data_IF_673935594046
#
_entry.id   IF_673935594046
#
_cell.length_a   1.000
_cell.length_b   1.000
_cell.length_c   1.000
_cell.angle_alpha   90.00
_cell.angle_beta   90.00
_cell.angle_gamma   90.00
#
_symmetry.space_group_name_H-M   'P 1'
#
loop_
_entity.id
_entity.type
_entity.pdbx_description
1 polymer ?
#
# COMPACT_ATOMS: atom_id res chain seq x y z
N UNK A 1 7.64 8.23 4.27
CA UNK A 1 7.38 7.46 5.60
C UNK A 1 6.11 7.81 5.74
N UNK A 2 5.85 6.42 6.46
CA UNK A 2 4.41 6.80 6.79
C UNK A 2 4.22 7.38 7.83
N UNK A 3 2.87 8.07 7.79
CA UNK A 3 1.95 9.07 9.10
C UNK A 3 1.57 7.60 10.30
N UNK A 4 1.65 8.42 11.42
CA UNK A 4 0.94 8.18 12.71
C UNK A 4 -0.06 7.39 12.06
N UNK A 5 -1.06 8.13 11.38
CA UNK A 5 -2.57 7.81 11.09
C UNK A 5 -2.35 6.65 9.94
N UNK A 6 -1.45 6.75 9.35
CA UNK A 6 -1.24 5.15 8.02
C UNK A 6 -0.61 3.95 8.86
N UNK A 7 0.03 4.43 9.66
CA UNK A 7 0.57 2.70 9.93
C UNK A 7 -0.75 3.08 11.40
N UNK A 8 -1.72 3.33 12.08
CA UNK A 8 -2.51 3.30 12.45
C UNK A 8 -3.94 2.37 12.05
N UNK A 9 -4.21 2.74 10.76
CA UNK A 9 -4.69 2.23 9.74
C UNK A 9 -4.88 0.78 9.54
N UNK A 10 -3.40 0.45 9.08
CA UNK A 10 -2.87 -0.70 9.09
C UNK A 10 -3.09 -1.48 10.69
N UNK A 11 -2.74 -1.12 11.87
CA UNK A 11 -2.84 -1.84 12.56
C UNK A 11 -4.55 -2.25 13.05
N UNK A 12 -5.62 -1.01 12.74
CA UNK A 12 -6.77 -1.65 13.12
C UNK A 12 -7.51 -2.72 11.65
N UNK A 13 -6.63 -2.51 10.42
CA UNK A 13 -6.99 -3.27 9.85
C UNK A 13 -6.65 -4.58 9.79
N UNK A 14 -5.43 -5.13 10.73
CA UNK A 14 -5.04 -6.23 10.97
C UNK A 14 -5.13 -6.70 12.53
N UNK A 15 -5.83 -5.50 13.66
CA UNK A 15 -6.25 -6.34 14.75
C UNK A 15 -5.24 -6.41 15.53
N UNK A 16 -3.71 -5.07 15.40
CA UNK A 16 -3.09 -5.13 15.93
C UNK A 16 -2.76 -3.78 17.46
N UNK A 17 -2.38 -4.27 18.44
CA UNK A 17 -2.24 -3.39 19.12
C UNK A 17 -1.64 -3.08 19.81
N UNK A 18 -0.27 -3.59 19.70
CA UNK A 18 1.00 -3.44 19.76
C UNK A 18 1.64 -2.40 19.21
N UNK A 19 2.66 -1.71 19.56
CA UNK A 19 3.30 -0.64 19.05
C UNK A 19 5.00 -1.09 18.46
N UNK A 20 5.14 -2.22 19.03
CA UNK A 20 6.58 -2.92 18.59
C UNK A 20 6.91 -3.25 17.12
N UNK A 21 5.93 -3.40 16.14
CA UNK A 21 6.08 -3.31 15.07
C UNK A 21 6.12 -2.26 14.16
N UNK A 22 5.61 -1.26 14.81
CA UNK A 22 5.52 0.31 14.33
C UNK A 22 6.69 0.50 12.75
N UNK A 23 7.91 0.34 13.79
CA UNK A 23 9.02 0.55 12.41
C UNK A 23 8.92 0.04 11.28
N UNK A 24 8.66 -1.44 11.27
CA UNK A 24 8.42 -2.47 10.35
C UNK A 24 7.40 -2.08 9.77
N UNK A 25 6.12 -1.63 9.92
CA UNK A 25 4.92 -1.55 9.34
C UNK A 25 5.35 -0.42 8.43
N UNK A 26 6.14 0.80 8.87
CA UNK A 26 6.50 2.14 8.23
C UNK A 26 7.14 1.72 7.03
N UNK A 27 8.49 0.78 7.49
CA UNK A 27 9.45 0.35 6.54
C UNK A 27 8.29 -0.44 5.19
N UNK A 28 7.57 -1.26 5.36
CA UNK A 28 7.27 -1.77 4.74
C UNK A 28 6.13 -1.13 3.47
N UNK A 29 5.37 0.01 4.50
CA UNK A 29 4.35 0.51 4.01
C UNK A 29 5.27 2.01 2.61
N UNK A 30 6.97 2.16 3.20
CA UNK A 30 7.62 2.96 2.32
C UNK A 30 7.87 1.84 1.37
N UNK A 31 7.92 1.00 1.45
CA UNK A 31 7.93 0.20 0.12
C UNK A 31 7.21 -0.37 -0.64
N UNK A 32 6.10 -0.27 -0.24
CA UNK A 32 4.40 -0.36 -1.08
C UNK A 32 4.82 0.57 -2.03
N UNK A 33 5.20 2.33 -1.63
CA UNK A 33 4.92 3.00 -2.40
C UNK A 33 5.72 3.17 -3.66
N UNK A 34 7.53 2.71 -3.12
CA UNK A 34 7.99 2.29 -4.55
C UNK A 34 7.86 1.62 -5.20
N UNK A 35 7.46 -0.18 -4.90
CA UNK A 35 7.18 -0.54 -5.81
C UNK A 35 5.62 -0.15 -6.61
N UNK A 36 4.97 0.29 -6.12
CA UNK A 36 3.81 1.13 -6.97
C UNK A 36 4.31 1.94 -7.92
N UNK A 37 5.38 3.21 -7.52
CA UNK A 37 6.13 3.96 -8.37
C UNK A 37 6.35 2.91 -9.68
N UNK A 38 7.05 1.61 -9.16
CA UNK A 38 8.15 1.38 -10.52
C UNK A 38 7.00 0.86 -11.14
N UNK A 39 5.23 0.65 -10.73
CA UNK A 39 4.60 0.12 -11.58
C UNK A 39 4.01 1.82 -12.64
N UNK A 40 4.21 2.45 -12.19
CA UNK A 40 3.79 3.73 -12.69
C UNK A 40 2.70 4.40 -12.27
N UNK A 41 2.47 4.02 -10.78
CA UNK A 41 1.52 5.20 -10.16
C UNK A 41 2.47 6.14 -9.40
N UNK A 42 1.44 7.29 -9.76
CA UNK A 42 2.26 8.98 -9.29
C UNK A 42 2.40 8.74 -7.76
N UNK A 43 3.78 9.29 -7.44
CA UNK A 43 3.80 9.22 -5.73
C UNK A 43 3.06 10.29 -4.87
N UNK A 44 3.09 12.03 -5.85
CA UNK A 44 1.56 12.40 -5.20
C UNK A 44 0.49 12.46 -4.70
N UNK A 45 -0.07 11.28 -5.30
CA UNK A 45 -1.05 10.70 -4.89
C UNK A 45 -1.02 9.56 -3.73
N UNK A 46 0.12 9.76 -3.08
CA UNK A 46 0.41 8.49 -2.25
C UNK A 46 -0.50 8.47 -0.91
N UNK A 47 -1.30 10.00 -0.63
CA UNK A 47 -2.11 9.97 0.34
C UNK A 47 -3.43 9.82 -0.11
N UNK A 48 -3.91 9.55 -0.84
CA UNK A 48 -5.47 9.04 -1.45
C UNK A 48 -5.66 7.87 -0.89
N UNK A 49 -7.07 7.39 -0.23
CA UNK A 49 -7.34 6.29 0.13
C UNK A 49 -7.34 5.07 -0.59
N UNK A 50 -7.57 5.04 -1.83
CA UNK A 50 -6.77 4.21 -2.53
C UNK A 50 -6.12 2.97 -2.64
N UNK A 51 -5.06 4.31 -2.72
CA UNK A 51 -3.39 3.90 -2.35
C UNK A 51 -3.35 3.90 -1.09
N UNK A 52 -3.69 3.84 -0.04
CA UNK A 52 -3.92 3.45 1.02
C UNK A 52 -4.01 2.01 1.20
N UNK A 53 -4.70 2.37 0.58
CA UNK A 53 -5.37 0.54 0.72
C UNK A 53 -4.66 -0.46 0.06
N UNK A 54 -4.38 -0.29 -1.16
CA UNK A 54 -2.77 -1.00 -1.85
C UNK A 54 -1.79 -1.40 -0.90
N UNK A 55 -1.76 0.29 -0.03
CA UNK A 55 -0.01 0.09 0.62
C UNK A 55 -0.16 -1.25 2.30
N UNK A 56 -1.56 -1.23 3.06
CA UNK A 56 -2.28 -2.08 3.65
C UNK A 56 -2.07 -3.44 2.71
N UNK A 57 -2.48 -3.69 1.86
CA UNK A 57 -2.86 -4.90 1.28
C UNK A 57 -1.08 -5.24 1.37
N UNK A 58 -0.12 -4.33 0.76
CA UNK A 58 1.23 -5.01 0.56
C UNK A 58 2.10 -5.27 1.70
N UNK A 59 1.91 -4.66 2.80
CA UNK A 59 2.51 -4.62 4.34
C UNK A 59 1.68 -5.62 5.12
N UNK A 60 0.53 -6.11 4.72
CA UNK A 60 -0.35 -7.41 5.35
C UNK A 60 0.35 -8.20 4.45
N UNK A 61 0.67 -8.59 3.65
CA UNK A 61 1.47 -9.49 2.84
C UNK A 61 2.57 -10.20 3.04
N UNK A 62 3.49 -9.16 3.29
CA UNK A 62 4.89 -8.75 3.85
C UNK A 62 5.00 -8.68 4.97
N UNK A 63 3.92 -9.12 6.24
CA UNK A 63 3.98 -9.14 7.42
C UNK A 63 3.90 -10.17 7.83
N UNK A 64 5.28 -10.90 8.78
CA UNK A 64 4.68 -12.19 9.69
C UNK A 64 4.80 -13.08 8.31
N UNK A 65 4.06 -13.78 8.72
CA UNK A 65 3.71 -15.24 7.78
C UNK A 65 2.42 -15.65 7.36
N UNK A 66 1.24 -14.88 6.79
CA UNK A 66 0.22 -14.35 6.67
C UNK A 66 -0.14 -15.99 5.94
N UNK A 67 -1.14 -16.82 6.09
CA UNK A 67 -1.77 -17.56 5.47
C UNK A 67 -2.40 -17.74 4.57
N UNK A 68 -2.88 -16.06 4.25
CA UNK A 68 -3.66 -15.86 2.90
C UNK A 68 -2.97 -14.64 1.89
N UNK A 69 -1.24 -15.41 1.88
CA UNK A 69 -0.53 -14.89 1.40
C UNK A 69 -1.00 -14.51 -0.27
N UNK A 70 -1.27 -15.74 -0.74
CA UNK A 70 -1.77 -15.73 -2.28
C UNK A 70 -2.35 -14.87 -2.44
N UNK A 71 -3.80 -15.11 -2.02
CA UNK A 71 -5.03 -13.94 -1.89
C UNK A 71 -4.40 -12.56 -1.72
N UNK A 72 -3.73 -12.12 -0.90
CA UNK A 72 -3.57 -10.89 -0.85
C UNK A 72 -2.31 -9.95 -1.57
N UNK A 73 -1.73 -10.93 -1.88
CA UNK A 73 -0.47 -10.88 -3.30
C UNK A 73 -1.56 -10.91 -4.43
N UNK A 74 -2.06 -11.54 -5.06
CA UNK A 74 -3.05 -10.95 -5.87
C UNK A 74 -4.30 -10.23 -6.08
N UNK A 75 -4.38 -9.61 -4.78
CA UNK A 75 -4.98 -8.18 -4.27
C UNK A 75 -4.39 -7.36 -4.90
N UNK A 76 -3.50 -7.16 -4.38
CA UNK A 76 -2.25 -6.43 -4.64
C UNK A 76 -2.06 -5.68 -6.20
N UNK A 77 -1.56 -7.21 -6.10
CA UNK A 77 -0.97 -6.68 -7.67
C UNK A 77 -2.65 -6.43 -8.94
N UNK A 78 -3.60 -7.01 -8.58
CA UNK A 78 -4.57 -5.94 -9.00
C UNK A 78 -4.61 -4.09 -8.95
N UNK A 79 -4.68 -4.60 -7.86
CA UNK A 79 -5.22 -2.65 -7.35
C UNK A 79 -4.03 -2.03 -7.65
N UNK A 80 -2.52 -2.41 -7.80
CA UNK A 80 -1.84 -1.79 -8.41
C UNK A 80 -1.56 -1.83 -9.91
N UNK A 81 -1.92 -2.97 -10.29
CA UNK A 81 -2.32 -2.09 -11.92
C UNK A 81 -3.74 -0.91 -12.34
N UNK A 82 -4.59 -1.53 -11.16
CA UNK A 82 -5.64 -0.57 -11.51
C UNK A 82 -5.08 0.87 -11.42
N UNK A 83 -4.14 0.79 -10.49
CA UNK A 83 -3.92 2.51 -9.92
C UNK A 83 -2.90 2.93 -11.07
N UNK A 84 -1.80 2.16 -11.81
CA UNK A 84 -0.91 2.77 -12.64
C UNK A 84 -1.71 2.71 -13.89
N UNK A 85 -2.99 2.12 -14.23
CA UNK A 85 -3.93 2.50 -15.12
C UNK A 85 -4.61 3.64 -15.51
N UNK A 86 -4.82 4.08 -14.10
CA UNK A 86 -5.64 5.48 -13.73
C UNK A 86 -4.70 6.34 -13.49
N UNK A 87 -3.36 6.59 -13.20
CA UNK A 87 -2.82 7.89 -13.43
C UNK A 87 -2.02 7.76 -14.45
N UNK A 88 -2.35 6.97 -15.76
CA UNK A 88 -1.35 7.06 -17.40
C UNK A 88 -2.73 7.55 -18.16
N UNK A 89 -4.32 7.41 -17.61
CA UNK A 89 -5.08 7.71 -18.40
C UNK A 89 -5.72 9.32 -17.20
N UNK A 90 -5.20 9.80 -16.39
CA UNK A 90 -5.34 10.73 -15.93
C UNK A 90 -3.85 11.95 -16.10
N UNK A 91 -2.84 11.65 -16.55
CA UNK A 91 -1.88 11.86 -17.14
C UNK A 91 -2.00 12.68 -18.69
N UNK A 92 -2.72 11.41 -19.33
CA UNK A 92 -3.31 11.74 -20.74
C UNK A 92 -4.17 13.10 -20.70
N UNK A 93 -5.08 13.04 -19.85
CA UNK A 93 -5.58 13.98 -19.66
C UNK A 93 -6.13 15.53 -19.64
N UNK A 94 -4.58 15.23 -18.75
CA UNK A 94 -4.27 16.54 -18.05
C UNK A 94 -3.07 17.46 -19.39
N UNK A 95 -3.10 16.70 -20.39
CA UNK A 95 -2.45 17.83 -21.46
C UNK A 95 -3.45 18.08 -22.18
#
# INVERSE_FOLDING_TARGET
MATATQIEKFKLARRIVTDKFDSQISELWDASLVDMQIAGVRIPEASRPIVETAAITYVAMNFGDPDDYDRLKKSYDEQKAQLATFTAVESMESE
#
